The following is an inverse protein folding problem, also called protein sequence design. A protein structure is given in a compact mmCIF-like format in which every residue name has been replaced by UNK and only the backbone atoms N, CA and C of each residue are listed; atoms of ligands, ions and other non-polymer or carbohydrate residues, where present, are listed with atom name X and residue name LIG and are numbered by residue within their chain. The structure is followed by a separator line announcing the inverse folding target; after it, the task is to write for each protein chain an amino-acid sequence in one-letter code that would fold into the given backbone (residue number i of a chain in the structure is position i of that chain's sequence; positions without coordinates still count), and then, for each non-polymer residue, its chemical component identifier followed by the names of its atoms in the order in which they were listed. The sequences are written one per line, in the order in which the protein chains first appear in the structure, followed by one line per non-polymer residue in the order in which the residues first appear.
data_IF_338011668096
#
_entry.id   IF_338011668096
#
_cell.length_a   1.000
_cell.length_b   1.000
_cell.length_c   1.000
_cell.angle_alpha   90.00
_cell.angle_beta   90.00
_cell.angle_gamma   90.00
#
_symmetry.space_group_name_H-M   'P 1'
#
loop_
_entity.id
_entity.type
_entity.pdbx_description
1 polymer ?
#
# COMPACT_ATOMS: atom_id res chain seq x y z
N UNK A 1 1.34 9.19 17.40
CA UNK A 1 2.32 9.48 16.76
C UNK A 1 2.97 8.52 15.44
N UNK A 2 3.16 7.48 16.73
CA UNK A 2 4.03 6.55 16.38
C UNK A 2 3.34 5.54 15.29
N UNK A 3 1.86 5.18 14.69
CA UNK A 3 1.11 4.87 14.28
C UNK A 3 0.86 5.15 13.14
N UNK A 4 0.77 6.69 13.04
CA UNK A 4 1.12 7.49 11.57
C UNK A 4 2.46 7.19 11.32
N UNK A 5 3.49 7.00 11.56
CA UNK A 5 5.02 6.90 11.47
C UNK A 5 4.80 5.50 10.53
N UNK A 6 4.61 4.16 11.60
CA UNK A 6 4.35 3.35 10.97
C UNK A 6 3.59 3.06 9.26
N UNK A 7 1.92 3.75 9.31
CA UNK A 7 1.48 3.80 8.40
C UNK A 7 2.33 4.00 7.11
N UNK A 8 3.28 5.65 7.43
CA UNK A 8 3.52 6.53 6.04
C UNK A 8 4.94 5.11 5.95
N UNK A 9 5.77 4.52 6.69
CA UNK A 9 7.02 3.13 6.30
C UNK A 9 6.08 2.40 5.94
N UNK A 10 4.83 1.94 5.70
CA UNK A 10 4.12 0.78 5.09
C UNK A 10 3.87 1.26 3.63
N UNK A 11 3.56 2.66 3.67
CA UNK A 11 3.29 2.97 2.15
C UNK A 11 4.44 3.00 1.11
N UNK A 12 5.52 3.80 2.24
CA UNK A 12 7.08 3.76 1.48
C UNK A 12 7.38 2.19 1.07
N UNK A 13 7.23 1.23 1.66
CA UNK A 13 7.71 -0.10 1.64
C UNK A 13 7.16 -0.79 0.73
N UNK A 14 5.41 -0.18 -0.02
CA UNK A 14 4.94 -0.86 -1.10
C UNK A 14 5.17 -0.40 -1.92
N UNK A 15 5.47 0.79 -2.27
CA UNK A 15 5.63 1.74 -3.18
C UNK A 15 7.35 1.24 -3.37
N UNK A 16 8.18 1.18 -2.59
CA UNK A 16 9.29 0.26 -3.13
C UNK A 16 9.67 -1.51 -3.45
N UNK A 17 8.48 -2.19 -2.56
CA UNK A 17 8.66 -3.36 -3.49
C UNK A 17 7.92 -3.47 -4.46
N UNK A 18 7.04 -2.70 -5.26
CA UNK A 18 6.95 -2.76 -7.01
C UNK A 18 8.13 -2.79 -7.75
N UNK A 19 8.69 -2.05 -7.54
CA UNK A 19 9.66 -1.02 -8.77
C UNK A 19 10.72 -2.01 -8.46
N UNK A 20 11.12 -2.64 -6.96
CA UNK A 20 12.16 -3.64 -6.64
C UNK A 20 11.88 -5.09 -7.37
N UNK A 21 10.81 -5.66 -6.76
CA UNK A 21 9.74 -6.35 -7.90
C UNK A 21 9.97 -7.20 -9.30
N UNK A 22 9.89 -5.58 -9.80
CA UNK A 22 10.01 -5.72 -11.16
C UNK A 22 11.46 -5.47 -11.87
N UNK A 23 12.47 -4.64 -10.80
CA UNK A 23 13.94 -5.04 -11.25
C UNK A 23 14.09 -6.54 -11.09
N UNK A 24 13.87 -7.20 -9.82
CA UNK A 24 14.51 -8.63 -9.97
C UNK A 24 13.78 -9.04 -11.04
N UNK A 25 12.22 -9.29 -11.88
CA UNK A 25 11.87 -10.30 -12.78
C UNK A 25 12.75 -9.61 -14.12
N UNK A 26 12.95 -8.59 -13.72
CA UNK A 26 14.06 -8.32 -15.28
C UNK A 26 15.75 -8.82 -15.01
N UNK A 27 16.19 -8.86 -13.83
CA UNK A 27 17.33 -9.91 -13.74
C UNK A 27 17.17 -10.92 -13.92
N UNK A 28 16.03 -11.67 -13.39
CA UNK A 28 15.76 -13.33 -13.19
C UNK A 28 15.42 -13.95 -14.70
N UNK A 29 15.18 -12.70 -15.73
CA UNK A 29 14.81 -13.23 -17.29
C UNK A 29 16.60 -13.14 -17.78
N UNK A 30 17.04 -12.13 -17.20
CA UNK A 30 18.50 -12.37 -17.99
C UNK A 30 19.39 -13.72 -17.19
N UNK A 31 19.38 -14.10 -16.40
CA UNK A 31 19.84 -14.84 -15.17
C UNK A 31 19.47 -16.43 -15.75
N UNK A 32 18.40 -16.22 -16.34
CA UNK A 32 17.38 -17.46 -16.24
C UNK A 32 16.94 -18.07 -14.81
N UNK A 33 17.07 -17.52 -13.98
CA UNK A 33 16.99 -17.74 -12.62
C UNK A 33 15.29 -18.09 -12.48
N UNK A 34 15.15 -19.30 -11.77
CA UNK A 34 13.28 -19.47 -11.51
C UNK A 34 13.38 -19.06 -10.12
N UNK A 35 14.26 -18.99 -9.12
CA UNK A 35 14.52 -18.43 -7.73
C UNK A 35 14.01 -16.79 -7.64
N UNK A 36 15.09 -16.32 -8.82
CA UNK A 36 14.86 -14.80 -8.28
C UNK A 36 13.55 -13.94 -9.18
N UNK A 37 13.20 -15.09 -10.47
CA UNK A 37 11.82 -14.76 -10.88
C UNK A 37 10.28 -14.87 -9.44
N UNK A 38 10.48 -16.19 -8.43
CA UNK A 38 9.50 -16.06 -7.39
C UNK A 38 9.95 -15.29 -6.33
N UNK A 39 11.06 -14.73 -6.41
CA UNK A 39 10.92 -13.71 -4.99
C UNK A 39 10.46 -12.61 -6.02
N UNK A 40 10.73 -12.04 -7.41
CA UNK A 40 10.30 -10.79 -7.92
C UNK A 40 8.66 -10.88 -7.88
N UNK A 41 8.06 -12.03 -8.44
CA UNK A 41 6.37 -12.21 -7.69
C UNK A 41 5.69 -12.12 -6.59
N UNK A 42 6.99 -12.24 -5.60
CA UNK A 42 6.34 -12.39 -4.11
C UNK A 42 6.61 -10.64 -3.69
N UNK A 43 7.60 -10.23 -3.93
CA UNK A 43 7.76 -9.11 -3.50
C UNK A 43 7.15 -7.83 -4.10
N UNK A 44 6.44 -8.05 -5.31
CA UNK A 44 5.53 -7.39 -6.10
C UNK A 44 4.04 -7.82 -5.58
N UNK A 45 3.43 -9.06 -5.17
CA UNK A 45 2.29 -9.54 -5.01
C UNK A 45 2.70 -8.79 -2.86
N UNK A 46 3.25 -8.74 -2.18
CA UNK A 46 3.40 -8.02 -1.02
C UNK A 46 3.02 -6.95 -1.38
N UNK A 47 3.84 -6.12 -1.94
CA UNK A 47 3.31 -4.87 -2.29
C UNK A 47 2.16 -4.44 -2.48
N UNK A 48 1.87 -4.78 -3.52
CA UNK A 48 0.20 -4.67 -3.82
C UNK A 48 -0.41 -4.99 -3.13
N UNK A 49 -0.61 -6.29 -2.18
CA UNK A 49 -1.49 -6.20 -1.17
C UNK A 49 -0.98 -5.14 0.12
N UNK A 50 0.15 -4.82 0.33
CA UNK A 50 0.08 -3.58 1.44
C UNK A 50 -0.63 -2.43 0.65
N UNK A 51 -0.59 -2.08 -0.53
CA UNK A 51 -1.22 -0.98 -1.82
C UNK A 51 -2.57 -0.82 -1.00
N UNK A 52 -3.38 -2.17 -1.60
CA UNK A 52 -4.52 -2.83 -1.13
C UNK A 52 -5.47 -2.25 0.07
N UNK A 53 -4.23 -3.16 1.13
CA UNK A 53 -4.73 -2.93 2.40
C UNK A 53 -5.15 -1.59 2.70
N UNK A 54 -4.20 -0.59 2.17
CA UNK A 54 -4.45 0.92 3.02
C UNK A 54 -5.00 1.56 2.08
N UNK A 55 -5.30 1.00 1.15
CA UNK A 55 -6.94 1.95 0.14
C UNK A 55 -7.96 1.58 0.41
N UNK A 56 -8.19 -0.22 1.15
CA UNK A 56 -9.27 -0.15 1.69
C UNK A 56 -9.28 0.54 3.03
N UNK A 57 -8.09 0.38 3.99
CA UNK A 57 -8.45 1.24 5.24
C UNK A 57 -8.64 2.67 5.14
N UNK A 58 -8.30 3.61 4.16
CA UNK A 58 -8.69 4.72 3.65
C UNK A 58 -10.35 4.81 3.80
N UNK A 59 -10.44 3.68 2.92
CA UNK A 59 -12.44 4.02 2.00
C UNK A 59 -12.95 3.20 3.69
N UNK A 60 -12.53 2.52 4.42
CA UNK A 60 -13.41 2.05 5.71
C UNK A 60 -13.74 3.68 6.39
N UNK A 61 -12.99 4.59 6.36
CA UNK A 61 -13.09 5.75 7.40
C UNK A 61 -13.74 6.54 6.72
N UNK A 62 -13.96 6.82 5.32
CA UNK A 62 -14.56 7.58 4.92
C UNK A 62 -16.04 7.33 4.42
N UNK A 63 -16.52 5.87 4.45
CA UNK A 63 -16.98 4.94 4.57
C UNK A 63 -18.06 5.49 6.24
N UNK A 64 -17.56 5.36 7.03
CA UNK A 64 -17.95 5.21 8.49
C UNK A 64 -18.59 6.84 8.65
N UNK A 65 -17.09 7.51 8.11
CA UNK A 65 -18.00 9.44 8.71
C UNK A 65 -19.25 9.31 7.78
N UNK A 66 -18.97 8.81 6.75
CA UNK A 66 -20.67 9.14 6.05
C UNK A 66 -21.65 8.53 6.65
N UNK A 67 -21.64 7.38 6.65
CA UNK A 67 -22.48 6.38 8.08
C UNK A 67 -22.99 7.43 9.06
N UNK A 68 -22.13 7.96 9.59
CA UNK A 68 -22.33 8.58 10.97
C UNK A 68 -22.73 10.08 10.78
N UNK A 69 -23.23 10.19 9.28
CA UNK A 69 -23.90 11.96 8.82
C UNK A 69 -22.88 12.92 9.07
N UNK A 70 -21.34 12.72 9.36
CA UNK A 70 -20.05 13.34 8.95
C UNK A 70 -20.15 13.94 7.18
N UNK A 71 -19.06 14.99 7.42
CA UNK A 71 -18.61 14.98 5.78
C UNK A 71 -16.67 14.84 6.13
N UNK A 72 -16.52 13.98 5.41
CA UNK A 72 -15.06 14.03 5.43
C UNK A 72 -14.48 14.52 4.50
N UNK A 73 -13.02 14.79 5.42
CA UNK A 73 -12.04 16.19 4.98
C UNK A 73 -11.16 15.26 4.37
N UNK A 74 -10.81 15.40 2.92
CA UNK A 74 -9.46 14.11 2.24
C UNK A 74 -8.49 15.17 2.49
N UNK A 75 -8.29 16.59 2.96
CA UNK A 75 -7.30 17.36 3.32
C UNK A 75 -6.43 17.44 4.63
N UNK A 76 -7.65 17.07 5.30
CA UNK A 76 -7.28 17.14 7.07
C UNK A 76 -7.19 15.37 7.52
N UNK A 77 -7.85 14.64 6.62
CA UNK A 77 -7.87 13.52 6.79
C UNK A 77 -8.97 12.87 8.66
N UNK A 78 -9.69 14.21 8.22
CA UNK A 78 -10.94 14.49 9.59
C UNK A 78 -12.18 14.09 8.92
N UNK A 79 -12.98 13.51 10.55
CA UNK A 79 -14.60 13.68 10.08
C UNK A 79 -15.31 14.70 10.59
N UNK A 80 -15.55 15.43 9.70
CA UNK A 80 -16.54 16.49 10.56
C UNK A 80 -17.93 16.74 10.91
N UNK A 81 -18.45 16.98 11.51
CA UNK A 81 -20.14 16.94 11.92
C UNK A 81 -20.33 18.35 12.24
N UNK A 82 -20.84 18.65 11.34
CA UNK A 82 -22.05 19.63 11.68
C UNK A 82 -23.20 19.62 11.93
#
# INVERSE_FOLDING_TARGET
MIESLLEQLLVLAGILLIPGGLLLLILARLRWSSKATLAGITLMALGALLLVRMHYVEYWRVDRCVDAGGRYDQATHSCDFQ
#
